data_IF_760516453268
#
_entry.id   IF_760516453268
#
_cell.length_a   1.000
_cell.length_b   1.000
_cell.length_c   1.000
_cell.angle_alpha   90.00
_cell.angle_beta   90.00
_cell.angle_gamma   90.00
#
_symmetry.space_group_name_H-M   'P 1'
#
loop_
_entity.id
_entity.type
_entity.pdbx_description
1 polymer ?
#
# COMPACT_ATOMS: atom_id res chain seq x y z
N UNK A 1 -5.51 8.39 -14.81
CA UNK A 1 -4.80 8.22 -12.93
C UNK A 1 -5.77 8.58 -12.21
N UNK A 2 -6.38 7.65 -11.35
CA UNK A 2 -7.45 7.61 -10.45
C UNK A 2 -6.92 8.65 -9.24
N UNK A 3 -7.66 9.55 -8.76
CA UNK A 3 -6.58 10.21 -7.34
C UNK A 3 -6.24 9.16 -6.81
N UNK A 4 -4.79 9.98 -5.55
CA UNK A 4 -4.18 9.26 -4.91
C UNK A 4 -5.00 8.52 -3.61
N UNK A 5 -5.10 7.55 -2.87
CA UNK A 5 -5.40 7.15 -1.73
C UNK A 5 -4.40 7.30 -0.81
N UNK A 6 -4.77 8.06 0.52
CA UNK A 6 -3.64 8.25 1.71
C UNK A 6 -3.97 6.96 2.08
N UNK A 7 -3.16 6.30 2.49
CA UNK A 7 -3.12 5.18 3.58
C UNK A 7 -2.22 4.94 4.90
N UNK A 8 -2.66 5.24 5.76
CA UNK A 8 -1.42 4.96 7.25
C UNK A 8 -1.60 3.65 7.37
N UNK A 9 -0.32 3.29 7.59
CA UNK A 9 0.36 2.27 7.65
C UNK A 9 0.71 2.37 9.71
N UNK A 10 0.64 1.87 10.59
CA UNK A 10 1.01 1.41 11.75
C UNK A 10 1.80 0.43 11.89
N UNK A 11 3.13 0.72 13.16
CA UNK A 11 3.94 -0.73 13.03
C UNK A 11 4.80 -0.28 11.71
N UNK A 12 4.68 0.41 10.87
CA UNK A 12 5.53 0.34 9.48
C UNK A 12 7.00 -0.32 9.66
N UNK A 13 7.95 -0.03 10.50
CA UNK A 13 8.88 -0.69 10.51
C UNK A 13 9.18 -2.38 11.10
N UNK A 14 7.94 -2.93 11.34
CA UNK A 14 7.48 -4.84 11.76
C UNK A 14 7.60 -5.18 10.33
N UNK A 15 8.32 -6.87 10.66
CA UNK A 15 8.23 -7.54 9.58
C UNK A 15 6.92 -7.87 8.31
N UNK A 16 5.80 -7.41 9.53
CA UNK A 16 4.56 -7.48 8.53
C UNK A 16 4.32 -6.17 7.41
N UNK A 17 4.78 -5.05 8.30
CA UNK A 17 4.47 -4.39 7.35
C UNK A 17 5.69 -3.76 6.18
N UNK A 18 6.85 -4.47 6.58
CA UNK A 18 7.85 -4.33 5.05
C UNK A 18 7.26 -5.61 4.39
N UNK A 19 6.86 -6.46 4.91
CA UNK A 19 6.44 -7.15 3.04
C UNK A 19 5.05 -6.78 2.39
N UNK A 20 4.17 -6.06 3.50
CA UNK A 20 2.90 -5.52 3.23
C UNK A 20 3.23 -3.96 1.66
N UNK A 21 3.78 -3.02 2.50
CA UNK A 21 3.72 -1.63 1.29
C UNK A 21 4.52 -2.07 0.13
N UNK A 22 4.75 -3.14 -0.21
CA UNK A 22 5.63 -3.18 -1.39
C UNK A 22 3.65 -3.84 -2.33
N UNK A 23 3.46 -4.51 -1.39
CA UNK A 23 2.14 -5.02 -2.11
C UNK A 23 0.93 -4.02 -2.52
N UNK A 24 0.77 -2.60 -1.31
CA UNK A 24 0.35 -2.11 -1.42
C UNK A 24 0.19 -0.80 -2.94
N UNK A 25 1.20 -0.89 -2.39
CA UNK A 25 1.97 0.61 -3.85
C UNK A 25 1.94 -0.12 -4.99
N UNK A 26 1.91 -1.92 -5.34
CA UNK A 26 1.62 -2.67 -6.46
C UNK A 26 0.08 -2.06 -6.85
N UNK A 27 -0.73 -1.88 -6.24
CA UNK A 27 -2.03 -2.13 -6.43
C UNK A 27 -2.71 -3.66 -5.93
N UNK A 28 -2.58 -4.38 -5.46
CA UNK A 28 -2.93 -5.69 -4.86
C UNK A 28 -4.14 -4.99 -3.94
N UNK A 29 -3.88 -4.26 -3.25
CA UNK A 29 -5.25 -3.75 -2.37
C UNK A 29 -6.32 -3.29 -3.08
N UNK A 30 -6.11 -2.21 -3.52
CA UNK A 30 -6.97 -1.15 -4.35
C UNK A 30 -7.40 -1.83 -6.18
N UNK A 31 -6.49 -2.36 -6.31
CA UNK A 31 -6.52 -2.45 -7.78
C UNK A 31 -5.53 -1.84 -8.53
N UNK A 32 -4.85 -2.43 -10.16
CA UNK A 32 -3.81 -1.78 -10.79
C UNK A 32 -3.87 -0.41 -11.32
N UNK A 33 -4.89 0.33 -11.00
CA UNK A 33 -5.91 1.59 -11.50
C UNK A 33 -5.36 2.73 -10.45
N UNK A 34 -4.90 1.96 -9.08
CA UNK A 34 -4.63 2.67 -7.86
C UNK A 34 -3.46 2.73 -7.31
N UNK A 35 -2.14 3.51 -7.96
CA UNK A 35 -0.98 3.48 -7.41
C UNK A 35 -0.85 4.21 -6.11
#
# INVERSE_FOLDING_TARGET
>A
MKPPVRIAVTGAAGQIAYSLIFRVAHGDMLGPDQP
#
